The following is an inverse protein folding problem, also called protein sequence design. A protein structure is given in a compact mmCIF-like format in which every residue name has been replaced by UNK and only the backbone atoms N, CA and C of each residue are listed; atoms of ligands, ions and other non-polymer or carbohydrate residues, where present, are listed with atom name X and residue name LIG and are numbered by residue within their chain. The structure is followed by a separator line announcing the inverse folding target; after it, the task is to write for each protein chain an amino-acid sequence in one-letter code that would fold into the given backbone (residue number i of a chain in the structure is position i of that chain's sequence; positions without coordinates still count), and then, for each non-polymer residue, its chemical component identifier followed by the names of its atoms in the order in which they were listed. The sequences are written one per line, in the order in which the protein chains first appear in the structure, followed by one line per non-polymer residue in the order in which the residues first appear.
data_IF_084280741679
#
_entry.id   IF_084280741679
#
_cell.length_a   1.000
_cell.length_b   1.000
_cell.length_c   1.000
_cell.angle_alpha   90.00
_cell.angle_beta   90.00
_cell.angle_gamma   90.00
#
_symmetry.space_group_name_H-M   'P 1'
#
loop_
_entity.id
_entity.type
_entity.pdbx_description
1 polymer ?
#
# COMPACT_ATOMS: atom_id res chain seq x y z
N UNK A 1 7.77 54.78 32.58
CA UNK A 1 6.36 54.54 32.21
C UNK A 1 6.39 54.55 30.42
N UNK A 2 6.65 55.23 29.52
CA UNK A 2 7.32 55.23 28.38
C UNK A 2 7.42 54.30 27.33
N UNK A 3 8.48 53.82 28.30
CA UNK A 3 9.52 52.55 27.24
C UNK A 3 8.76 51.63 28.05
N UNK A 4 7.80 51.15 29.26
CA UNK A 4 7.35 49.99 29.15
C UNK A 4 5.99 49.73 28.21
N UNK A 5 4.98 50.84 28.43
CA UNK A 5 3.87 50.79 27.57
C UNK A 5 4.84 50.15 25.74
N UNK A 6 5.66 50.74 25.19
CA UNK A 6 6.47 50.29 23.91
C UNK A 6 6.96 49.13 24.14
N UNK A 7 7.25 48.28 24.84
CA UNK A 7 7.33 47.07 25.12
C UNK A 7 6.40 46.01 25.07
N UNK A 8 5.34 46.65 25.72
CA UNK A 8 4.07 45.57 25.77
C UNK A 8 3.08 45.81 24.58
N UNK A 9 3.27 47.20 23.63
CA UNK A 9 3.10 47.30 22.52
C UNK A 9 3.84 46.63 20.97
N UNK A 10 4.89 46.25 21.25
CA UNK A 10 5.88 45.95 20.46
C UNK A 10 5.35 43.78 20.78
N UNK A 11 5.15 43.29 21.86
CA UNK A 11 4.89 42.44 22.42
C UNK A 11 3.70 41.92 21.98
N UNK A 12 3.04 42.75 21.92
CA UNK A 12 1.39 42.40 21.54
C UNK A 12 1.18 42.79 19.79
N UNK A 13 2.22 43.41 19.10
CA UNK A 13 2.35 43.18 17.74
C UNK A 13 3.00 42.12 17.20
N UNK A 14 3.75 41.61 17.84
CA UNK A 14 4.46 40.24 17.19
C UNK A 14 3.63 38.90 17.94
N UNK A 15 2.52 39.10 18.88
CA UNK A 15 1.70 37.52 19.17
C UNK A 15 0.27 37.72 17.82
N UNK A 16 0.36 39.09 17.06
CA UNK A 16 -0.48 38.84 16.14
C UNK A 16 -0.38 38.39 15.00
N UNK A 17 0.83 38.10 14.54
CA UNK A 17 2.11 37.84 13.04
C UNK A 17 2.20 36.50 13.28
N UNK A 18 1.77 35.37 14.23
CA UNK A 18 1.43 33.62 14.14
C UNK A 18 0.01 33.69 14.14
N UNK A 19 -0.19 33.74 13.55
CA UNK A 19 -1.85 32.94 13.03
C UNK A 19 -2.36 33.67 11.65
N UNK A 20 -1.71 33.02 10.97
CA UNK A 20 -2.45 33.19 9.40
C UNK A 20 -3.11 31.38 9.91
N UNK A 21 -3.92 31.10 10.66
CA UNK A 21 -4.35 29.67 10.28
C UNK A 21 -4.49 29.22 9.04
N UNK A 22 -3.55 28.78 8.44
CA UNK A 22 -3.92 27.92 7.31
C UNK A 22 -5.94 27.69 7.24
N UNK A 23 -6.26 28.21 6.62
CA UNK A 23 -7.76 27.73 6.83
C UNK A 23 -8.30 26.59 6.10
N UNK A 24 -8.30 25.62 6.70
CA UNK A 24 -8.32 24.39 6.20
C UNK A 24 -9.34 23.94 5.24
N UNK A 25 -9.06 23.60 4.23
CA UNK A 25 -9.71 23.43 2.94
C UNK A 25 -10.81 22.93 3.56
N UNK A 26 -12.26 23.10 2.91
CA UNK A 26 -13.42 22.98 2.73
C UNK A 26 -14.08 22.48 1.48
N UNK A 27 -14.68 21.47 0.90
CA UNK A 27 -15.66 21.89 -0.18
C UNK A 27 -16.49 22.53 -0.26
N UNK A 28 -16.27 23.87 -1.48
CA UNK A 28 -17.67 24.34 -1.46
C UNK A 28 -18.76 23.99 -2.30
N UNK A 29 -19.53 23.87 -1.23
CA UNK A 29 -21.01 22.97 -1.20
C UNK A 29 -21.84 23.84 -1.90
N UNK A 30 -21.85 24.98 -2.60
CA UNK A 30 -22.80 25.50 -3.91
C UNK A 30 -22.38 25.65 -5.19
N UNK A 31 -20.98 24.50 -5.46
CA UNK A 31 -20.59 24.36 -6.55
C UNK A 31 -21.41 23.39 -7.36
N UNK A 32 -22.11 23.63 -8.41
CA UNK A 32 -22.64 22.37 -9.90
C UNK A 32 -21.82 21.65 -10.79
N UNK A 33 -21.54 20.50 -10.65
CA UNK A 33 -20.73 20.01 -11.64
C UNK A 33 -21.12 19.57 -12.97
N UNK A 34 -20.55 19.89 -13.82
CA UNK A 34 -21.13 19.46 -15.20
C UNK A 34 -21.64 18.15 -15.76
N UNK A 35 -22.86 18.27 -15.63
CA UNK A 35 -23.89 16.32 -16.22
C UNK A 35 -22.59 15.71 -17.45
N UNK A 36 -22.95 14.24 -17.56
CA UNK A 36 -22.01 13.67 -18.36
C UNK A 36 -21.83 12.49 -17.43
N UNK A 37 -20.92 11.77 -18.10
CA UNK A 37 -19.96 10.34 -17.43
C UNK A 37 -19.20 11.06 -17.22
N UNK A 38 -18.64 10.65 -15.75
CA UNK A 38 -17.07 10.70 -15.05
C UNK A 38 -16.75 8.77 -15.45
N UNK A 39 -15.38 9.06 -16.14
CA UNK A 39 -15.01 7.60 -16.50
C UNK A 39 -13.50 7.40 -15.40
N UNK A 40 -13.64 6.05 -14.72
CA UNK A 40 -12.73 5.44 -13.87
C UNK A 40 -12.39 4.82 -14.34
N UNK A 41 -10.97 4.07 -15.08
CA UNK A 41 -10.11 3.04 -14.98
C UNK A 41 -9.79 2.92 -13.58
N UNK A 42 -9.84 1.12 -13.50
CA UNK A 42 -9.30 0.41 -11.87
C UNK A 42 -9.58 -0.58 -12.31
N UNK A 43 -8.67 -1.44 -11.23
CA UNK A 43 -8.12 -3.27 -10.76
C UNK A 43 -8.68 -3.44 -9.47
N UNK A 44 -8.58 -4.70 -9.78
CA UNK A 44 -9.15 -5.37 -8.44
C UNK A 44 -10.27 -5.38 -8.04
N UNK A 45 -11.20 -4.46 -7.18
CA UNK A 45 -12.62 -3.87 -7.11
C UNK A 45 -12.68 -2.58 -7.41
N UNK A 46 -12.38 -2.59 -8.76
CA UNK A 46 -13.14 -0.99 -8.94
C UNK A 46 -14.65 -0.47 -9.45
N UNK A 47 -15.29 -1.68 -8.90
CA UNK A 47 -16.71 -1.39 -8.32
C UNK A 47 -16.53 -0.26 -6.87
N UNK A 48 -15.92 -1.16 -6.06
CA UNK A 48 -16.22 -0.33 -5.01
C UNK A 48 -15.47 0.82 -5.11
N UNK A 49 -14.81 1.76 -6.01
CA UNK A 49 -14.65 3.24 -6.26
C UNK A 49 -16.21 3.51 -6.90
N UNK A 50 -16.92 2.83 -7.81
CA UNK A 50 -18.04 2.96 -8.90
C UNK A 50 -19.14 3.25 -7.51
N UNK A 51 -19.17 2.72 -6.43
CA UNK A 51 -20.06 2.91 -5.30
C UNK A 51 -19.97 4.08 -4.20
N UNK A 52 -18.38 4.40 -4.25
CA UNK A 52 -18.13 5.49 -3.53
C UNK A 52 -18.66 6.61 -4.09
N UNK A 53 -18.49 6.87 -5.60
CA UNK A 53 -18.90 8.38 -6.42
C UNK A 53 -20.21 8.41 -6.89
N UNK A 54 -20.79 6.83 -6.71
CA UNK A 54 -22.60 6.75 -7.08
C UNK A 54 -22.97 7.14 -5.47
N UNK A 55 -22.66 6.83 -4.53
CA UNK A 55 -23.01 7.27 -2.93
C UNK A 55 -22.83 8.48 -2.78
N UNK A 56 -21.35 9.26 -3.10
CA UNK A 56 -21.22 10.76 -2.88
C UNK A 56 -22.18 11.65 -3.93
N UNK A 57 -22.12 11.10 -5.21
CA UNK A 57 -23.54 12.28 -5.82
C UNK A 57 -24.83 11.81 -5.31
N UNK A 58 -25.47 10.64 -4.88
CA UNK A 58 -26.77 10.78 -4.15
C UNK A 58 -26.84 11.38 -2.77
N UNK A 59 -25.70 11.71 -2.03
CA UNK A 59 -25.34 12.66 -0.72
C UNK A 59 -25.55 14.56 -1.11
N UNK A 60 -25.65 14.51 -2.54
CA UNK A 60 -25.50 15.98 -3.04
C UNK A 60 -26.08 16.05 -4.77
N UNK A 61 -27.36 15.36 -4.53
CA UNK A 61 -28.06 15.40 -5.88
C UNK A 61 -28.22 16.74 -6.14
N UNK A 62 -27.99 17.88 -5.74
CA UNK A 62 -28.37 19.54 -5.74
C UNK A 62 -26.75 19.52 -6.91
N UNK A 63 -26.20 19.48 -6.77
CA UNK A 63 -24.83 19.70 -7.10
C UNK A 63 -24.30 18.58 -8.52
N UNK A 64 -24.59 17.31 -8.25
CA UNK A 64 -24.44 16.34 -9.12
C UNK A 64 -25.74 15.63 -10.20
N UNK A 65 -26.04 16.83 -10.56
CA UNK A 65 -27.50 16.32 -11.16
C UNK A 65 -27.49 15.89 -12.93
N UNK A 66 -27.50 14.80 -13.37
CA UNK A 66 -26.74 14.57 -14.60
C UNK A 66 -26.19 13.85 -14.57
N UNK A 67 -25.10 13.95 -13.50
CA UNK A 67 -23.62 12.93 -13.23
C UNK A 67 -23.41 11.78 -13.42
N UNK A 68 -23.01 10.72 -14.32
CA UNK A 68 -23.33 9.37 -14.41
C UNK A 68 -21.96 8.76 -14.42
N UNK A 69 -21.88 7.51 -13.65
CA UNK A 69 -20.40 7.10 -13.04
C UNK A 69 -20.71 6.09 -13.92
N UNK A 70 -19.09 5.45 -14.63
CA UNK A 70 -19.01 4.62 -15.18
C UNK A 70 -17.76 4.16 -14.89
N UNK A 71 -17.63 3.10 -14.53
CA UNK A 71 -16.10 2.44 -14.56
C UNK A 71 -15.72 1.02 -15.02
N UNK A 72 -14.55 1.66 -15.91
CA UNK A 72 -13.77 0.54 -16.47
C UNK A 72 -12.60 -0.53 -16.37
N UNK A 73 -13.19 -2.02 -15.42
CA UNK A 73 -12.13 -2.94 -15.15
C UNK A 73 -10.81 -3.29 -16.15
N UNK A 74 -10.07 -3.09 -15.53
CA UNK A 74 -8.54 -3.55 -16.04
C UNK A 74 -7.94 -4.88 -15.40
N UNK A 75 -6.86 -4.85 -15.51
CA UNK A 75 -5.87 -6.29 -15.13
C UNK A 75 -5.44 -5.72 -13.96
N UNK A 76 -4.52 -4.75 -14.01
CA UNK A 76 -3.80 -3.85 -12.88
C UNK A 76 -3.08 -2.91 -13.61
N UNK A 77 -2.41 -1.72 -12.53
CA UNK A 77 -2.05 -1.01 -12.67
C UNK A 77 -1.38 -0.58 -14.64
N UNK A 78 -0.47 -1.12 -14.38
CA UNK A 78 0.21 -1.36 -15.46
C UNK A 78 -0.37 -1.51 -16.86
N UNK A 79 -1.70 -2.36 -16.88
CA UNK A 79 -2.60 -2.39 -17.98
C UNK A 79 -3.20 -0.95 -17.88
N UNK A 80 -3.68 -0.34 -17.21
CA UNK A 80 -4.29 1.16 -16.58
C UNK A 80 -3.16 1.69 -17.56
N UNK A 81 -1.99 1.89 -17.24
CA UNK A 81 -1.21 2.40 -17.51
C UNK A 81 -0.48 2.40 -19.04
N UNK A 82 -0.46 1.27 -19.74
CA UNK A 82 -0.36 1.11 -21.01
C UNK A 82 -1.55 1.54 -21.63
N UNK A 83 -3.12 1.16 -21.47
CA UNK A 83 -3.96 1.66 -22.18
C UNK A 83 -4.04 3.44 -22.16
N UNK A 84 -3.99 4.37 -21.36
CA UNK A 84 -3.50 5.59 -21.00
C UNK A 84 -2.21 5.97 -21.79
N UNK A 85 -1.31 5.69 -21.97
CA UNK A 85 -0.24 5.86 -22.79
C UNK A 85 -0.50 5.98 -24.33
N UNK A 86 -1.24 4.42 -24.91
CA UNK A 86 -1.45 4.48 -26.27
C UNK A 86 -2.50 5.41 -26.42
N UNK A 87 -3.94 6.17 -25.99
CA UNK A 87 -4.50 6.55 -26.10
C UNK A 87 -4.07 8.24 -26.32
N UNK A 88 -3.16 8.40 -24.82
CA UNK A 88 -2.62 9.86 -24.59
C UNK A 88 -1.69 10.34 -26.34
N UNK A 89 -0.49 8.92 -26.42
CA UNK A 89 0.38 9.31 -27.75
C UNK A 89 -0.73 9.24 -29.05
N UNK A 90 -1.77 8.80 -28.99
CA UNK A 90 -2.57 8.82 -30.37
C UNK A 90 -3.31 10.28 -31.16
N UNK A 91 -3.37 11.18 -29.58
CA UNK A 91 -4.05 12.20 -29.72
C UNK A 91 -5.35 12.42 -29.63
N UNK A 92 -5.79 11.07 -28.84
CA UNK A 92 -7.31 11.03 -28.87
C UNK A 92 -7.90 11.37 -27.50
N UNK A 93 -7.71 12.62 -26.69
CA UNK A 93 -7.79 13.18 -25.41
C UNK A 93 -8.89 12.72 -25.38
N UNK A 94 -10.30 12.99 -25.85
CA UNK A 94 -11.99 12.64 -25.55
C UNK A 94 -12.03 11.30 -25.47
N UNK A 95 -11.12 10.38 -25.24
CA UNK A 95 -10.80 8.93 -25.13
C UNK A 95 -10.33 8.44 -23.53
N UNK A 96 -10.28 9.67 -23.12
CA UNK A 96 -9.02 9.34 -22.02
C UNK A 96 -10.23 9.36 -20.78
N UNK A 97 -9.86 8.36 -19.85
CA UNK A 97 -10.70 8.67 -18.50
C UNK A 97 -10.46 9.80 -17.88
N UNK A 98 -11.30 10.03 -17.08
CA UNK A 98 -11.07 11.35 -16.35
C UNK A 98 -10.46 11.05 -15.31
N UNK A 99 -10.49 9.64 -14.21
CA UNK A 99 -10.19 9.24 -13.04
C UNK A 99 -9.07 7.48 -13.44
N UNK A 100 -7.88 7.74 -13.01
CA UNK A 100 -7.27 6.07 -12.66
C UNK A 100 -6.86 5.68 -11.06
N UNK A 101 -7.30 4.06 -11.07
CA UNK A 101 -6.29 3.87 -9.95
C UNK A 101 -5.47 3.28 -10.35
N UNK A 102 -4.41 3.71 -9.64
CA UNK A 102 -2.73 3.42 -9.95
C UNK A 102 -1.87 3.30 -8.77
N UNK A 103 -0.60 2.36 -8.96
CA UNK A 103 0.36 2.65 -7.80
C UNK A 103 1.91 3.28 -8.17
N UNK A 104 2.12 3.62 -7.08
CA UNK A 104 3.56 4.51 -7.41
C UNK A 104 4.79 4.39 -8.33
N UNK A 105 4.89 3.26 -8.80
CA UNK A 105 5.67 3.05 -9.86
C UNK A 105 4.87 3.48 -11.39
N UNK A 106 4.02 2.61 -11.41
CA UNK A 106 2.90 3.42 -12.46
C UNK A 106 2.98 4.70 -12.57
N UNK A 107 2.56 5.14 -11.42
CA UNK A 107 2.07 6.65 -11.51
C UNK A 107 3.82 7.67 -11.59
N UNK A 108 4.87 7.29 -11.04
CA UNK A 108 5.91 7.73 -11.43
C UNK A 108 6.46 7.85 -13.15
N UNK A 109 5.99 6.80 -13.64
CA UNK A 109 6.15 6.60 -15.52
C UNK A 109 5.29 7.38 -16.13
N UNK A 110 4.32 8.09 -15.64
CA UNK A 110 3.42 8.99 -16.07
C UNK A 110 3.45 10.48 -15.77
N UNK A 111 4.17 10.78 -14.36
CA UNK A 111 3.93 12.27 -14.00
C UNK A 111 4.70 12.84 -14.99
N UNK A 112 5.86 12.42 -15.43
CA UNK A 112 6.86 13.70 -16.44
C UNK A 112 6.35 13.60 -17.51
N UNK A 113 5.49 12.80 -18.23
CA UNK A 113 4.72 12.81 -19.55
C UNK A 113 3.34 14.02 -19.17
N UNK A 114 2.92 14.64 -17.88
CA UNK A 114 2.38 15.56 -18.33
C UNK A 114 0.68 15.17 -18.90
N UNK A 115 0.20 13.69 -18.49
CA UNK A 115 -0.68 12.97 -18.87
C UNK A 115 -1.44 12.85 -17.17
N UNK A 116 -0.71 13.15 -16.34
CA UNK A 116 -1.63 13.33 -15.02
C UNK A 116 -1.23 14.88 -14.48
N UNK A 117 -2.51 15.35 -13.97
CA UNK A 117 -2.72 16.41 -13.29
C UNK A 117 -1.51 16.30 -11.62
N UNK A 118 -1.06 17.94 -12.06
CA UNK A 118 -0.37 17.54 -10.24
C UNK A 118 -1.26 18.09 -9.02
N UNK A 119 -1.26 17.77 -8.27
CA UNK A 119 -2.53 17.79 -6.87
C UNK A 119 -1.59 18.45 -5.91
N UNK A 120 -0.03 19.45 -6.48
CA UNK A 120 0.54 19.48 -4.76
C UNK A 120 -0.27 20.66 -4.16
N UNK A 121 -1.19 21.78 -4.77
CA UNK A 121 -1.53 22.44 -4.33
C UNK A 121 -2.67 22.49 -3.08
N UNK A 122 -3.01 21.13 -3.75
CA UNK A 122 -4.22 20.36 -3.13
C UNK A 122 -4.05 20.00 -2.00
N UNK A 123 -2.73 19.23 -2.29
CA UNK A 123 -2.51 18.34 -0.85
C UNK A 123 -1.93 18.54 0.15
N UNK A 124 -0.97 20.21 -0.34
CA UNK A 124 0.27 20.56 0.85
C UNK A 124 -1.47 21.56 1.78
N UNK A 125 -2.45 21.67 1.08
CA UNK A 125 -3.33 22.45 2.34
C UNK A 125 -4.07 20.71 3.29
N UNK A 126 -3.90 19.77 2.95
CA UNK A 126 -4.68 18.32 3.60
C UNK A 126 -3.68 17.30 4.31
N UNK A 127 -2.14 17.62 3.67
CA UNK A 127 -1.01 16.13 4.11
C UNK A 127 -0.86 16.19 5.61
N UNK A 128 -1.23 17.33 6.58
CA UNK A 128 -0.76 17.61 7.56
C UNK A 128 -1.52 16.41 8.32
N UNK A 129 -3.41 16.37 8.18
CA UNK A 129 -3.75 15.57 8.44
C UNK A 129 -3.84 14.29 7.98
N UNK A 130 -3.56 13.96 7.37
CA UNK A 130 -2.77 12.34 6.90
C UNK A 130 -2.32 11.63 7.68
N UNK A 131 -2.46 10.40 7.89
CA UNK A 131 -1.42 9.91 8.35
C UNK A 131 0.21 9.61 7.97
N UNK A 132 1.12 9.62 8.79
CA UNK A 132 2.50 10.08 8.54
C UNK A 132 3.45 8.92 7.18
N UNK A 133 3.73 9.48 5.99
CA UNK A 133 4.10 8.50 5.33
C UNK A 133 3.37 8.61 3.79
N UNK A 134 1.90 8.81 4.35
CA UNK A 134 0.98 8.37 3.11
C UNK A 134 1.03 9.63 1.88
N UNK A 135 2.08 10.22 1.73
CA UNK A 135 2.09 11.24 0.57
C UNK A 135 3.53 10.94 0.18
N UNK A 136 3.96 9.84 0.69
CA UNK A 136 5.40 9.62 0.14
C UNK A 136 5.08 8.63 -1.38
N UNK A 137 4.42 8.11 -1.66
CA UNK A 137 4.40 6.89 -2.82
C UNK A 137 3.11 8.24 -4.17
N UNK A 138 2.49 9.45 -3.59
CA UNK A 138 1.75 9.74 -4.62
C UNK A 138 2.71 11.24 -4.93
N UNK A 139 4.34 11.41 -4.27
CA UNK A 139 5.02 12.42 -4.45
C UNK A 139 6.39 11.60 -5.62
N UNK A 140 6.12 12.27 -6.55
CA UNK A 140 7.40 12.10 -7.92
C UNK A 140 8.12 13.56 -8.05
N UNK A 141 9.27 13.57 -7.62
CA UNK A 141 10.12 14.36 -8.03
C UNK A 141 10.29 15.86 -7.19
N UNK A 142 9.24 15.93 -5.78
CA UNK A 142 9.16 16.77 -4.74
C UNK A 142 7.86 17.72 -5.06
N UNK A 143 6.96 17.09 -6.06
CA UNK A 143 5.75 17.34 -6.40
C UNK A 143 4.68 16.02 -6.51
N UNK A 144 3.32 16.18 -5.83
CA UNK A 144 2.06 15.41 -5.65
C UNK A 144 1.50 15.47 -6.97
N UNK A 145 0.52 14.16 -7.10
CA UNK A 145 0.54 14.14 -9.03
C UNK A 145 -0.99 12.94 -8.50
N UNK A 146 -0.92 12.42 -7.30
CA UNK A 146 -1.96 11.81 -7.06
C UNK A 146 -2.91 11.60 -5.43
N UNK A 147 -4.40 11.51 -5.49
CA UNK A 147 -4.42 11.50 -4.54
C UNK A 147 -4.88 9.96 -3.49
N UNK A 148 -3.80 10.09 -2.37
CA UNK A 148 -3.79 8.61 -1.93
C UNK A 148 -5.29 8.17 -1.16
N UNK A 149 -5.90 6.75 -1.62
CA UNK A 149 -6.72 6.77 -1.25
C UNK A 149 -6.87 5.31 -0.40
N UNK A 150 -6.00 4.29 -0.14
CA UNK A 150 -5.33 2.99 0.95
C UNK A 150 -4.04 3.30 1.06
N UNK A 151 -3.77 2.94 2.61
CA UNK A 151 -2.04 3.33 2.90
C UNK A 151 -2.04 1.71 3.63
N UNK A 152 -1.34 0.77 3.36
CA UNK A 152 -2.10 -0.49 4.59
C UNK A 152 -0.29 -1.31 4.54
N UNK A 153 -0.06 -1.93 6.00
CA UNK A 153 1.36 -2.01 5.98
C UNK A 153 1.47 -3.35 5.64
N UNK A 154 2.56 -3.88 6.06
CA UNK A 154 3.05 -5.33 5.95
C UNK A 154 2.62 -5.88 7.37
N UNK A 155 2.13 -6.79 7.80
CA UNK A 155 1.91 -7.66 8.74
C UNK A 155 2.20 -8.99 8.83
N UNK A 156 1.92 -9.04 10.29
CA UNK A 156 2.68 -10.86 10.50
C UNK A 156 1.02 -11.37 11.01
N UNK A 157 0.18 -12.23 10.17
CA UNK A 157 -0.74 -13.32 10.26
C UNK A 157 0.02 -14.08 10.54
N UNK A 158 -0.66 -14.50 12.34
CA UNK A 158 -1.03 -15.92 12.81
C UNK A 158 -1.80 -16.63 13.64
N UNK A 159 -1.68 -18.33 13.23
CA UNK A 159 -2.72 -18.60 14.08
C UNK A 159 -2.56 -19.13 15.18
N UNK A 160 -3.20 -18.51 16.32
CA UNK A 160 -2.97 -18.60 17.54
C UNK A 160 -3.29 -19.82 18.55
N UNK A 161 -3.96 -20.64 17.47
CA UNK A 161 -4.47 -22.47 18.12
C UNK A 161 -3.17 -23.24 17.64
N UNK A 162 -2.08 -22.85 16.73
CA UNK A 162 -1.18 -23.57 15.74
C UNK A 162 0.09 -23.02 17.09
N UNK A 163 0.19 -21.91 17.66
CA UNK A 163 0.81 -21.62 18.50
C UNK A 163 0.86 -22.38 19.78
N UNK A 164 -0.38 -22.26 20.28
CA UNK A 164 -1.15 -22.73 21.34
C UNK A 164 -0.41 -24.61 21.67
N UNK A 165 -0.90 -25.09 20.46
CA UNK A 165 -0.56 -26.55 20.75
C UNK A 165 0.73 -27.17 20.65
N UNK A 166 1.85 -25.77 20.42
CA UNK A 166 3.27 -26.00 20.29
C UNK A 166 4.08 -25.36 21.45
N UNK A 167 2.74 -24.61 22.42
CA UNK A 167 2.94 -23.92 23.82
C UNK A 167 4.28 -22.99 23.28
N UNK A 168 4.40 -22.22 22.07
CA UNK A 168 4.91 -20.45 21.35
C UNK A 168 4.51 -19.47 22.13
N UNK A 169 5.05 -18.56 22.80
CA UNK A 169 4.39 -17.15 22.53
C UNK A 169 5.06 -16.36 21.30
N UNK A 170 3.57 -15.48 20.91
CA UNK A 170 3.61 -14.86 19.72
C UNK A 170 4.61 -14.00 20.01
N UNK A 171 4.86 -13.13 20.98
CA UNK A 171 5.35 -11.72 21.48
C UNK A 171 7.01 -12.10 21.09
N UNK A 172 7.55 -13.57 20.73
CA UNK A 172 8.69 -13.70 19.85
C UNK A 172 8.92 -13.66 18.52
N UNK A 173 8.09 -13.17 17.78
CA UNK A 173 8.01 -12.65 16.56
C UNK A 173 7.90 -11.73 16.50
N UNK A 174 8.41 -10.60 17.35
CA UNK A 174 8.05 -8.98 16.58
C UNK A 174 10.00 -8.67 16.13
N UNK A 175 10.83 -9.77 15.99
CA UNK A 175 12.04 -9.76 14.95
C UNK A 175 11.65 -10.88 14.41
N UNK A 176 12.46 -10.56 13.23
CA UNK A 176 13.40 -11.88 12.28
C UNK A 176 13.43 -12.85 12.79
N UNK A 177 14.91 -12.27 13.44
CA UNK A 177 15.18 -13.63 14.30
C UNK A 177 14.29 -14.47 14.81
N UNK A 178 13.67 -13.86 15.90
CA UNK A 178 12.24 -14.18 16.70
C UNK A 178 11.87 -14.96 16.21
N UNK A 179 10.91 -14.51 15.10
CA UNK A 179 10.14 -15.24 13.84
C UNK A 179 10.89 -16.33 13.41
N UNK A 180 11.96 -16.33 12.72
CA UNK A 180 12.83 -17.93 12.28
C UNK A 180 12.89 -18.92 13.66
N UNK A 181 13.25 -18.59 14.86
CA UNK A 181 13.43 -19.08 15.66
C UNK A 181 12.23 -20.14 15.91
N UNK A 182 11.13 -19.53 16.11
CA UNK A 182 9.99 -19.99 16.19
C UNK A 182 9.44 -20.64 15.55
N UNK A 183 10.18 -20.44 13.88
CA UNK A 183 9.89 -21.46 12.35
C UNK A 183 10.68 -23.04 12.78
N UNK A 184 11.91 -22.50 13.32
CA UNK A 184 13.10 -23.66 13.90
C UNK A 184 11.92 -24.58 14.45
N UNK A 185 11.60 -24.17 16.11
CA UNK A 185 10.79 -24.68 16.92
C UNK A 185 9.45 -25.26 16.27
N UNK A 186 8.60 -24.94 15.40
CA UNK A 186 7.46 -25.71 14.79
C UNK A 186 8.01 -26.65 13.97
N UNK A 187 8.94 -26.66 13.08
CA UNK A 187 9.07 -27.52 12.05
C UNK A 187 9.58 -28.96 13.25
N UNK A 188 11.03 -28.90 14.16
CA UNK A 188 11.01 -29.67 15.03
C UNK A 188 10.18 -30.26 15.94
N UNK A 189 9.24 -29.46 16.52
CA UNK A 189 8.40 -30.06 17.59
C UNK A 189 6.82 -30.93 16.49
N UNK A 190 7.39 -30.52 15.77
CA UNK A 190 5.94 -30.99 14.72
C UNK A 190 6.34 -32.41 13.73
N UNK A 191 7.60 -32.50 13.67
CA UNK A 191 8.12 -33.13 12.98
C UNK A 191 8.25 -32.77 11.37
N UNK A 192 8.57 -31.63 11.30
CA UNK A 192 8.79 -30.51 9.54
C UNK A 192 7.11 -30.90 9.14
N UNK A 193 6.14 -30.96 10.10
CA UNK A 193 4.38 -30.83 9.44
C UNK A 193 3.64 -29.81 9.55
N UNK A 194 4.22 -28.63 10.23
CA UNK A 194 4.08 -27.37 10.51
C UNK A 194 5.21 -26.57 9.79
N UNK A 195 4.69 -25.45 9.30
CA UNK A 195 5.65 -24.63 8.35
C UNK A 195 5.53 -22.78 8.99
N UNK A 196 6.46 -22.40 9.31
CA UNK A 196 6.30 -21.07 9.76
C UNK A 196 5.60 -20.37 9.02
N UNK A 197 5.91 -20.05 7.08
CA UNK A 197 5.05 -19.52 6.46
C UNK A 197 4.84 -20.17 4.97
N UNK A 198 4.05 -19.30 3.94
CA UNK A 198 4.29 -19.96 2.76
C UNK A 198 4.62 -18.85 2.27
N UNK A 199 5.62 -19.08 0.50
CA UNK A 199 5.85 -18.75 0.05
C UNK A 199 5.64 -19.18 -1.68
N UNK A 200 5.31 -18.31 -2.37
CA UNK A 200 4.74 -18.48 -3.84
C UNK A 200 6.62 -19.36 -4.64
N UNK A 201 6.30 -19.95 -5.43
CA UNK A 201 7.79 -20.96 -5.69
C UNK A 201 8.12 -20.41 -7.56
N UNK A 202 7.17 -18.93 -7.59
CA UNK A 202 7.29 -18.28 -8.48
C UNK A 202 6.44 -16.89 -8.87
N UNK A 203 7.32 -15.66 -9.00
CA UNK A 203 6.71 -14.59 -9.98
C UNK A 203 6.30 -13.85 -8.45
N UNK A 204 5.61 -14.18 -7.84
CA UNK A 204 4.97 -13.61 -6.95
C UNK A 204 5.84 -13.69 -5.22
N UNK A 205 6.96 -14.43 -5.63
CA UNK A 205 7.87 -13.96 -4.42
C UNK A 205 8.60 -12.41 -4.21
N UNK A 206 9.18 -12.33 -4.63
CA UNK A 206 9.57 -10.59 -4.80
C UNK A 206 8.36 -9.63 -4.51
N UNK A 207 6.62 -10.20 -5.05
CA UNK A 207 6.23 -9.22 -5.00
C UNK A 207 5.15 -9.13 -3.46
N UNK A 208 5.09 -10.12 -3.15
CA UNK A 208 5.03 -9.99 -1.69
C UNK A 208 5.50 -10.18 -0.56
N UNK A 209 6.55 -10.91 0.12
CA UNK A 209 7.77 -10.34 0.63
C UNK A 209 8.85 -10.28 0.57
N UNK A 210 9.06 -9.63 -0.48
CA UNK A 210 10.39 -8.77 -1.10
C UNK A 210 10.28 -7.44 -1.12
N UNK A 211 9.69 -7.13 -2.12
CA UNK A 211 9.79 -5.29 -2.53
C UNK A 211 8.91 -4.73 -1.32
N UNK A 212 8.10 -5.18 -0.81
CA UNK A 212 7.45 -4.37 0.38
C UNK A 212 7.35 -4.86 1.89
N UNK A 213 8.47 -6.00 2.26
CA UNK A 213 9.12 -6.60 3.11
C UNK A 213 10.29 -6.47 3.60
N UNK A 214 10.78 -7.48 3.11
CA UNK A 214 12.45 -7.84 3.78
C UNK A 214 13.38 -6.70 2.74
N UNK A 215 13.23 -6.38 2.16
CA UNK A 215 14.04 -5.38 1.17
C UNK A 215 13.91 -3.71 1.54
N UNK A 216 12.82 -2.97 1.70
CA UNK A 216 12.68 -1.68 2.27
C UNK A 216 12.76 -1.98 4.40
N UNK A 217 12.82 -2.79 4.72
CA UNK A 217 12.87 -2.92 6.56
C UNK A 217 14.76 -3.10 6.46
N UNK A 218 15.26 -3.85 5.40
CA UNK A 218 16.43 -3.92 5.57
C UNK A 218 16.76 -2.53 4.87
N UNK A 219 16.58 -1.66 4.54
CA UNK A 219 17.20 -0.20 4.00
C UNK A 219 17.57 -0.95 2.89
N UNK A 220 17.39 -1.45 2.16
CA UNK A 220 18.01 -2.08 0.68
C UNK A 220 17.37 -1.12 -0.38
N UNK A 221 18.97 -0.91 -1.27
CA UNK A 221 18.84 -0.20 -2.98
C UNK A 221 19.02 -1.08 -3.73
N UNK A 222 18.23 -0.81 -4.95
CA UNK A 222 18.19 -1.50 -5.83
C UNK A 222 19.51 -0.71 -6.65
N UNK A 223 19.18 1.27 -7.27
CA UNK A 223 19.35 2.53 -7.75
C UNK A 223 20.40 3.06 -6.46
N UNK A 224 20.98 3.84 -6.56
CA UNK A 224 21.75 5.08 -6.14
C UNK A 224 20.81 6.48 -6.47
N UNK A 225 21.08 7.58 -5.77
CA UNK A 225 20.36 8.54 -6.18
C UNK A 225 20.69 9.42 -7.36
N UNK A 226 21.43 8.68 -8.03
CA UNK A 226 22.32 9.00 -9.48
C UNK A 226 21.51 7.92 -10.47
N UNK A 227 20.66 6.89 -10.23
CA UNK A 227 20.19 5.81 -10.78
C UNK A 227 21.17 4.58 -11.25
N UNK A 228 22.66 4.86 -10.43
CA UNK A 228 24.04 4.09 -10.52
C UNK A 228 22.86 2.73 -9.94
N UNK A 229 23.06 1.57 -10.38
CA UNK A 229 22.76 -0.01 -9.68
C UNK A 229 23.79 -0.44 -8.52
N UNK A 230 23.31 -0.15 -7.40
CA UNK A 230 24.19 -0.62 -6.27
C UNK A 230 23.81 -2.42 -5.42
N UNK A 231 22.76 -2.74 -6.14
CA UNK A 231 21.70 -4.20 -5.91
C UNK A 231 23.22 -5.21 -4.77
N UNK A 232 24.38 -5.10 -6.11
CA UNK A 232 25.40 -6.24 -5.71
C UNK A 232 26.09 -5.77 -4.43
N UNK A 233 26.10 -4.62 -4.20
CA UNK A 233 27.31 -4.16 -3.03
C UNK A 233 26.28 -3.61 -2.06
N UNK A 234 24.99 -3.45 -1.91
CA UNK A 234 24.40 -3.35 -0.70
C UNK A 234 23.90 -3.81 0.06
N UNK A 235 24.19 -3.28 1.72
CA UNK A 235 24.12 -4.29 2.75
C UNK A 235 22.87 -4.82 2.98
N UNK A 236 21.93 -3.97 2.86
CA UNK A 236 20.02 -4.31 3.25
C UNK A 236 19.86 -5.65 2.23
N UNK A 237 20.12 -4.93 0.65
CA UNK A 237 19.84 -6.49 -0.01
C UNK A 237 20.70 -7.90 0.27
N UNK A 238 21.76 -7.80 0.91
CA UNK A 238 22.63 -9.27 1.61
C UNK A 238 21.94 -9.55 2.61
N UNK A 239 21.10 -8.85 3.37
CA UNK A 239 20.54 -8.85 4.96
C UNK A 239 19.18 -9.36 3.96
N UNK A 240 18.45 -8.74 3.55
CA UNK A 240 16.64 -9.33 2.92
C UNK A 240 17.69 -10.57 2.09
N UNK A 241 18.38 -10.94 1.34
CA UNK A 241 18.54 -12.24 0.91
C UNK A 241 18.90 -12.81 1.73
N UNK A 242 19.66 -12.92 2.69
CA UNK A 242 20.15 -13.85 3.63
C UNK A 242 18.97 -14.64 5.18
N UNK A 243 17.63 -13.11 4.99
CA UNK A 243 16.73 -13.35 6.05
C UNK A 243 15.87 -14.56 4.57
N UNK A 244 15.59 -14.38 3.63
CA UNK A 244 14.62 -15.43 2.42
C UNK A 244 15.86 -16.96 2.24
N UNK A 245 16.89 -16.88 2.32
CA UNK A 245 18.01 -18.27 2.04
C UNK A 245 17.95 -18.73 3.74
N UNK A 246 17.84 -18.28 4.97
CA UNK A 246 17.82 -18.83 6.12
C UNK A 246 16.19 -19.87 6.37
N UNK A 247 15.24 -19.46 5.74
CA UNK A 247 13.59 -19.66 6.02
C UNK A 247 13.70 -20.91 4.82
N UNK A 248 14.41 -20.85 3.72
CA UNK A 248 14.14 -21.53 2.46
C UNK A 248 15.79 -22.74 2.83
N UNK A 249 16.51 -22.32 3.23
CA UNK A 249 17.62 -23.87 3.74
C UNK A 249 17.34 -24.20 5.30
N UNK A 250 16.27 -23.57 6.01
CA UNK A 250 15.84 -24.20 7.39
C UNK A 250 14.65 -24.96 6.97
N UNK A 251 14.00 -24.88 5.97
CA UNK A 251 13.06 -25.86 5.60
C UNK A 251 11.74 -25.54 6.35
N UNK A 252 11.71 -23.78 6.33
CA UNK A 252 10.85 -23.47 7.42
C UNK A 252 9.42 -22.64 6.12
N UNK A 253 9.63 -22.56 5.21
CA UNK A 253 8.03 -22.19 4.43
C UNK A 253 7.50 -23.42 3.14
N UNK A 254 5.94 -23.57 3.05
CA UNK A 254 5.39 -24.15 2.17
C UNK A 254 5.68 -23.33 1.12
N UNK A 255 6.81 -24.17 0.23
CA UNK A 255 6.61 -23.56 -1.62
C UNK A 255 5.11 -24.12 -2.27
N UNK A 256 4.43 -23.03 -2.15
CA UNK A 256 2.99 -23.21 -3.01
C UNK A 256 2.57 -22.25 -3.34
N UNK A 257 2.06 -22.43 -4.00
CA UNK A 257 1.28 -20.75 -5.31
C UNK A 257 -0.01 -19.86 -4.40
N UNK A 258 0.53 -18.66 -4.32
CA UNK A 258 -0.20 -17.35 -3.31
C UNK A 258 -1.92 -17.80 -3.89
N UNK A 259 -2.95 -17.43 -2.66
CA UNK A 259 -4.21 -17.71 -3.27
C UNK A 259 -4.44 -18.83 -3.85
N UNK A 260 -4.16 -19.66 -4.32
CA UNK A 260 -4.62 -21.36 -5.07
C UNK A 260 -5.13 -22.30 -3.65
N UNK A 261 -5.69 -23.08 -4.13
CA UNK A 261 -6.51 -24.11 -3.78
C UNK A 261 -5.46 -24.61 -2.41
N UNK A 262 -3.98 -25.19 -3.18
CA UNK A 262 -3.40 -26.04 -2.26
C UNK A 262 -2.56 -25.04 -1.23
N UNK A 263 -2.87 -23.70 -1.36
CA UNK A 263 -2.62 -23.34 0.08
C UNK A 263 -3.14 -23.23 0.85
N UNK A 264 -4.84 -23.07 0.39
CA UNK A 264 -6.11 -22.96 1.34
C UNK A 264 -6.06 -24.49 2.27
N UNK A 265 -5.79 -25.54 1.62
CA UNK A 265 -5.79 -26.73 2.03
C UNK A 265 -5.01 -26.77 3.29
N UNK A 266 -3.70 -26.51 2.61
CA UNK A 266 -2.22 -26.26 3.79
C UNK A 266 -3.06 -25.66 5.44
N UNK A 267 -3.91 -24.27 4.88
CA UNK A 267 -4.26 -23.80 5.61
C UNK A 267 -4.99 -23.88 6.43
N UNK A 268 -5.93 -24.74 6.08
CA UNK A 268 -6.88 -25.46 6.71
C UNK A 268 -6.49 -26.81 7.57
N UNK A 269 -5.31 -27.53 6.98
CA UNK A 269 -4.95 -28.76 7.82
C UNK A 269 -4.01 -28.00 9.16
N UNK A 270 -4.16 -27.21 9.09
CA UNK A 270 -3.06 -26.35 10.15
C UNK A 270 -1.26 -26.24 10.41
N UNK A 271 -1.15 -26.28 8.67
CA UNK A 271 0.04 -26.83 8.50
C UNK A 271 1.28 -25.50 7.78
N UNK A 272 0.52 -24.15 7.96
CA UNK A 272 1.06 -22.60 8.09
C UNK A 272 0.35 -22.30 8.95
N UNK A 273 1.92 -22.02 10.07
CA UNK A 273 1.45 -20.96 11.19
C UNK A 273 1.16 -19.36 11.11
N UNK A 274 1.69 -19.11 10.09
CA UNK A 274 2.11 -17.68 9.85
C UNK A 274 1.90 -17.45 8.43
N UNK A 275 1.27 -15.63 8.24
CA UNK A 275 1.49 -15.29 6.79
C UNK A 275 1.66 -14.03 6.84
N UNK A 276 3.73 -13.83 6.14
CA UNK A 276 4.22 -12.41 6.48
C UNK A 276 4.05 -11.58 5.15
N UNK A 277 2.20 -11.16 5.06
CA UNK A 277 2.10 -10.30 4.11
C UNK A 277 1.18 -8.99 4.16
N UNK A 278 0.74 -8.16 3.15
CA UNK A 278 -0.16 -6.84 3.29
C UNK A 278 -1.29 -7.32 4.03
N UNK A 279 -1.62 -5.99 4.56
CA UNK A 279 -3.44 -5.70 5.03
C UNK A 279 -4.06 -6.40 4.17
N UNK A 280 -4.10 -5.99 2.80
CA UNK A 280 -4.94 -7.11 2.26
C UNK A 280 -5.56 -8.51 2.11
N UNK A 281 -4.69 -8.90 2.65
CA UNK A 281 -4.74 -10.79 3.39
C UNK A 281 -5.85 -11.00 3.58
N UNK A 282 -6.33 -9.74 4.81
CA UNK A 282 -8.15 -9.71 5.54
C UNK A 282 -9.15 -10.49 4.73
N UNK A 283 -9.14 -9.80 3.58
CA UNK A 283 -9.94 -10.28 2.36
C UNK A 283 -10.18 -11.31 1.61
N UNK A 284 -8.98 -12.08 1.74
CA UNK A 284 -8.92 -13.36 1.39
C UNK A 284 -9.13 -14.56 2.35
N UNK A 285 -8.15 -14.34 3.70
CA UNK A 285 -7.83 -14.92 4.16
C UNK A 285 -9.58 -15.35 5.14
N UNK A 286 -10.29 -14.66 5.63
CA UNK A 286 -12.26 -14.76 6.27
C UNK A 286 -12.72 -15.51 5.19
N UNK A 287 -12.65 -15.28 3.81
CA UNK A 287 -13.37 -15.42 3.04
C UNK A 287 -13.04 -17.09 1.99
N UNK A 288 -11.16 -18.00 2.61
CA UNK A 288 -11.32 -19.01 1.72
C UNK A 288 -11.26 -20.17 3.19
N UNK A 289 -11.07 -19.18 4.43
CA UNK A 289 -11.01 -20.47 5.73
C UNK A 289 -12.06 -19.91 6.79
N UNK A 290 -13.25 -19.71 6.24
CA UNK A 290 -13.90 -18.92 7.16
C UNK A 290 -14.33 -19.93 8.97
N UNK A 291 -14.24 -21.57 8.50
CA UNK A 291 -13.78 -22.15 9.49
C UNK A 291 -12.94 -22.27 10.81
N UNK A 292 -11.80 -20.86 10.17
CA UNK A 292 -11.00 -21.02 11.31
C UNK A 292 -10.98 -19.57 12.11
N UNK A 293 -12.40 -19.37 11.49
CA UNK A 293 -12.44 -18.25 12.86
C UNK A 293 -12.93 -17.97 14.35
N UNK A 294 -12.05 -16.46 14.61
CA UNK A 294 -11.04 -16.72 16.16
C UNK A 294 -9.95 -17.75 16.34
N UNK A 295 -9.68 -18.21 15.10
CA UNK A 295 -8.22 -18.95 15.07
C UNK A 295 -6.99 -17.76 15.42
N UNK A 296 -7.25 -16.60 14.40
CA UNK A 296 -6.02 -15.98 13.73
C UNK A 296 -5.90 -14.85 14.65
N UNK A 297 -4.41 -14.18 14.39
CA UNK A 297 -4.11 -12.78 14.96
C UNK A 297 -3.49 -12.19 14.14
N UNK A 298 -3.57 -10.65 14.36
CA UNK A 298 -2.32 -10.20 13.58
C UNK A 298 -1.80 -9.31 14.71
N UNK A 299 -0.56 -8.68 13.95
CA UNK A 299 0.60 -8.61 14.68
C UNK A 299 1.75 -7.31 13.45
N UNK A 300 2.05 -6.11 14.24
CA UNK A 300 3.18 -5.77 12.82
C UNK A 300 4.02 -6.59 12.70
N UNK A 301 4.57 -6.09 11.02
CA UNK A 301 5.92 -7.11 10.86
C UNK A 301 6.73 -7.57 11.38
N UNK A 302 7.09 -8.56 11.38
CA UNK A 302 8.96 -8.45 12.31
C UNK A 302 9.71 -7.07 12.04
N UNK A 303 10.59 -6.93 12.89
CA UNK A 303 11.75 -6.28 12.63
C UNK A 303 13.31 -6.75 12.39
N UNK A 304 14.17 -5.86 11.55
CA UNK A 304 15.27 -5.96 12.38
C UNK A 304 15.95 -5.48 13.01
N UNK A 305 17.19 -5.29 13.68
CA UNK A 305 17.32 -4.56 14.28
C UNK A 305 17.67 -2.70 14.15
N UNK A 306 17.17 -2.54 13.06
CA UNK A 306 17.21 -1.21 12.76
C UNK A 306 15.74 -1.27 13.09
N UNK A 307 14.91 -1.61 13.60
CA UNK A 307 13.09 -1.39 14.20
C UNK A 307 12.11 -0.57 13.19
N UNK A 308 12.65 -1.27 12.00
CA UNK A 308 11.58 -0.92 10.97
C UNK A 308 10.87 -1.83 9.94
N UNK A 309 9.21 -1.61 10.01
CA UNK A 309 8.41 -2.15 9.62
C UNK A 309 8.04 -2.24 8.12
N UNK A 310 7.11 -3.57 7.62
CA UNK A 310 7.34 -3.69 6.38
C UNK A 310 6.89 -2.03 5.55
N UNK A 311 7.12 -1.87 4.25
CA UNK A 311 6.86 -1.00 3.58
C UNK A 311 5.58 -1.10 2.96
N UNK A 312 4.33 0.16 3.57
CA UNK A 312 3.04 0.33 3.18
C UNK A 312 2.78 -0.08 1.41
N UNK A 313 1.32 -0.48 1.03
CA UNK A 313 1.34 -0.26 0.14
C UNK A 313 0.18 0.68 -0.25
N UNK A 314 0.50 1.94 -1.10
CA UNK A 314 -0.57 2.60 -1.39
C UNK A 314 -1.50 2.75 -2.50
N UNK A 315 -2.18 2.26 -2.80
CA UNK A 315 -3.14 2.43 -3.92
C UNK A 315 -3.65 4.19 -3.39
N UNK A 316 -3.85 5.00 -5.01
CA UNK A 316 -4.14 6.42 -5.51
C UNK A 316 -4.79 6.35 -6.34
N UNK A 317 -5.41 7.55 -6.61
CA UNK A 317 -6.46 8.19 -7.62
C UNK A 317 -5.63 9.24 -8.77
N UNK A 318 -5.37 8.80 -9.71
CA UNK A 318 -4.72 10.10 -10.65
C UNK A 318 -5.51 10.64 -11.80
N UNK A 319 -5.40 12.17 -11.44
CA UNK A 319 -6.96 12.72 -12.54
C UNK A 319 -5.92 12.80 -13.48
N UNK A 320 -6.40 12.62 -14.61
CA UNK A 320 -6.29 12.53 -15.91
C UNK A 320 -6.08 14.24 -16.82
N UNK A 321 -4.91 14.17 -17.14
CA UNK A 321 -5.20 15.83 -17.96
C UNK A 321 -5.72 15.56 -19.22
N UNK A 322 -6.99 15.82 -19.51
CA UNK A 322 -7.40 15.81 -20.90
C UNK A 322 -6.97 17.05 -22.06
N UNK A 323 -6.00 17.49 -21.49
CA UNK A 323 -5.28 19.00 -22.74
C UNK A 323 -6.19 20.02 -21.75
N UNK A 324 -6.10 20.27 -21.09
CA UNK A 324 -7.47 21.88 -20.44
C UNK A 324 -8.70 21.32 -20.17
N UNK A 325 -9.19 20.38 -20.09
CA UNK A 325 -10.85 19.87 -20.18
C UNK A 325 -11.03 18.71 -19.78
N UNK A 326 -10.29 18.98 -18.07
CA UNK A 326 -10.33 18.27 -16.73
C UNK A 326 -11.95 18.19 -16.24
N UNK A 327 -12.90 18.62 -16.87
CA UNK A 327 -14.27 18.69 -16.47
C UNK A 327 -14.65 18.20 -15.10
N UNK A 328 -14.27 16.99 -14.78
CA UNK A 328 -14.57 16.39 -13.34
C UNK A 328 -13.74 16.71 -12.06
N UNK A 329 -12.28 17.25 -12.51
CA UNK A 329 -11.36 17.21 -11.47
C UNK A 329 -11.60 17.70 -10.48
N UNK A 330 -12.60 18.82 -10.03
CA UNK A 330 -13.07 19.12 -8.61
C UNK A 330 -14.10 18.03 -8.09
N UNK A 331 -15.13 17.72 -8.66
CA UNK A 331 -16.00 16.71 -8.10
C UNK A 331 -15.25 15.72 -7.56
N UNK A 332 -13.72 15.22 -7.92
CA UNK A 332 -13.22 14.31 -7.38
C UNK A 332 -12.39 14.44 -6.42
N UNK A 333 -11.81 16.05 -6.45
CA UNK A 333 -11.37 16.24 -5.32
C UNK A 333 -12.07 15.88 -3.96
N UNK A 334 -13.65 16.36 -4.41
CA UNK A 334 -14.56 17.20 -3.52
C UNK A 334 -14.81 15.46 -2.99
N UNK A 335 -15.37 14.55 -3.53
CA UNK A 335 -15.55 13.14 -3.36
C UNK A 335 -14.47 12.54 -2.53
N UNK A 336 -13.34 12.90 -2.95
CA UNK A 336 -12.08 12.33 -2.22
C UNK A 336 -11.95 12.69 -0.44
N UNK A 337 -12.21 14.11 -0.96
CA UNK A 337 -12.31 15.30 0.82
C UNK A 337 -13.37 14.53 1.39
N UNK A 338 -14.36 13.96 1.15
CA UNK A 338 -15.13 13.70 2.05
C UNK A 338 -15.17 12.14 2.85
N UNK A 339 -14.55 11.08 1.53
CA UNK A 339 -14.07 9.96 1.96
C UNK A 339 -12.92 9.74 2.81
N UNK A 340 -11.92 10.77 2.91
CA UNK A 340 -10.84 11.19 3.94
C UNK A 340 -11.05 11.70 5.33
N UNK A 341 -12.14 12.41 4.93
CA UNK A 341 -12.26 13.52 6.16
C UNK A 341 -13.60 13.57 6.86
N UNK A 342 -14.60 13.14 6.31
CA UNK A 342 -15.99 13.36 6.31
C UNK A 342 -16.48 12.12 7.31
N UNK A 343 -16.87 11.81 8.63
CA UNK A 343 -17.13 10.65 8.98
C UNK A 343 -18.45 10.40 8.52
N UNK A 344 -19.36 11.32 8.16
CA UNK A 344 -20.83 10.57 7.98
C UNK A 344 -20.72 9.91 6.42
N UNK A 345 -19.87 10.67 5.61
CA UNK A 345 -20.00 9.80 4.58
C UNK A 345 -18.98 8.71 4.54
N UNK A 346 -17.99 8.57 5.59
CA UNK A 346 -16.70 7.55 5.27
C UNK A 346 -17.87 6.14 6.19
N UNK A 347 -18.24 6.71 7.48
CA UNK A 347 -18.39 5.16 8.16
C UNK A 347 -19.70 4.86 7.18
N UNK A 348 -20.93 5.86 6.44
CA UNK A 348 -22.13 5.26 5.63
C UNK A 348 -21.30 4.35 4.51
N UNK A 349 -20.22 4.80 4.17
CA UNK A 349 -19.54 4.15 3.15
C UNK A 349 -19.11 2.60 3.43
N UNK A 350 -18.62 2.70 4.50
CA UNK A 350 -18.15 1.40 5.19
C UNK A 350 -19.25 -0.03 4.79
N UNK A 351 -20.06 1.04 6.06
CA UNK A 351 -21.56 0.15 6.06
C UNK A 351 -21.98 -0.56 4.83
N UNK A 352 -22.05 0.86 3.67
CA UNK A 352 -22.61 0.13 2.20
C UNK A 352 -21.88 -0.94 1.67
N UNK A 353 -20.06 -1.23 2.32
CA UNK A 353 -19.39 -1.91 1.63
C UNK A 353 -19.59 -3.23 2.18
N UNK A 354 -19.82 -3.08 3.68
CA UNK A 354 -19.82 -4.28 4.54
C UNK A 354 -21.31 -5.04 4.16
N UNK A 355 -22.43 -4.39 3.25
CA UNK A 355 -23.82 -4.78 2.99
C UNK A 355 -23.41 -5.52 1.72
N UNK A 356 -22.63 -5.12 0.44
CA UNK A 356 -21.92 -5.70 -0.74
C UNK A 356 -21.04 -6.80 -0.46
N UNK A 357 -20.40 -6.99 0.96
CA UNK A 357 -19.44 -7.91 1.18
C UNK A 357 -18.11 -7.36 0.22
N UNK A 358 -18.00 -6.29 0.33
CA UNK A 358 -17.00 -5.33 -1.05
C UNK A 358 -15.65 -5.25 0.14
N UNK A 359 -14.24 -4.53 -0.24
CA UNK A 359 -13.39 -4.41 0.65
C UNK A 359 -13.49 -2.89 1.17
N UNK A 360 -13.55 -2.73 2.30
CA UNK A 360 -13.00 -1.14 2.79
C UNK A 360 -12.01 -1.09 3.45
N UNK A 361 -11.38 0.05 3.02
CA UNK A 361 -9.85 0.10 3.57
C UNK A 361 -9.86 0.99 4.75
N UNK A 362 -8.67 1.07 5.54
CA UNK A 362 -9.02 2.30 6.54
C UNK A 362 -9.37 3.83 6.24
N UNK A 363 -10.15 4.85 7.05
CA UNK A 363 -9.14 5.99 6.47
C UNK A 363 -7.98 6.43 6.87
N UNK A 364 -7.31 7.36 6.16
CA UNK A 364 -5.86 7.70 5.89
C UNK A 364 -5.74 9.48 6.90
N UNK A 365 -6.85 9.61 7.32
CA UNK A 365 -7.16 10.86 8.19
C UNK A 365 -6.55 10.34 9.65
N UNK A 366 -5.58 11.33 10.13
CA UNK A 366 -5.85 11.10 11.58
C UNK A 366 -6.64 10.94 12.55
N UNK A 367 -7.79 11.65 12.54
CA UNK A 367 -8.70 11.77 13.07
C UNK A 367 -9.66 10.53 12.61
N UNK A 368 -10.38 10.44 11.74
CA UNK A 368 -11.14 9.69 11.74
C UNK A 368 -10.32 7.53 11.70
N UNK A 369 -9.15 7.58 11.63
CA UNK A 369 -8.33 6.18 11.76
C UNK A 369 -8.54 5.73 13.42
N UNK A 370 -8.13 7.22 14.08
CA UNK A 370 -8.30 7.01 15.45
C UNK A 370 -10.12 6.68 16.37
N UNK A 371 -11.26 7.24 15.43
CA UNK A 371 -12.18 7.31 15.79
C UNK A 371 -13.02 5.50 15.83
N UNK A 372 -13.76 5.55 17.21
CA UNK A 372 -14.19 4.28 17.80
C UNK A 372 -14.81 3.34 17.15
N UNK A 373 -15.52 3.94 15.66
CA UNK A 373 -16.21 3.49 14.88
C UNK A 373 -15.07 1.96 14.05
N UNK A 374 -13.85 2.80 13.89
CA UNK A 374 -12.72 2.30 13.09
C UNK A 374 -11.85 1.59 13.69
N UNK A 375 -12.17 1.10 15.50
CA UNK A 375 -11.28 0.40 15.85
C UNK A 375 -12.49 -0.82 17.07
N UNK A 376 -13.19 -1.32 15.61
CA UNK A 376 -14.75 -2.66 16.35
C UNK A 376 -13.47 -3.28 16.59
N UNK A 377 -14.13 -4.75 17.60
CA UNK A 377 -13.11 -5.69 17.45
C UNK A 377 -14.11 -6.68 15.96
N UNK A 378 -12.91 -7.62 15.24
CA UNK A 378 -13.24 -8.40 14.53
C UNK A 378 -13.63 -10.09 15.35
N UNK A 379 -14.73 -10.33 15.30
CA UNK A 379 -14.52 -11.79 15.70
C UNK A 379 -13.58 -12.79 14.75
N UNK A 380 -13.53 -12.64 13.59
CA UNK A 380 -12.60 -13.95 12.32
C UNK A 380 -11.05 -13.76 13.56
N UNK A 381 -10.34 -12.82 14.03
CA UNK A 381 -9.33 -12.25 14.49
C UNK A 381 -9.77 -12.11 16.64
N UNK A 382 -10.56 -13.27 16.76
CA UNK A 382 -10.77 -12.97 18.09
C UNK A 382 -11.26 -12.02 18.83
N UNK A 383 -12.08 -11.25 18.43
CA UNK A 383 -12.13 -10.08 19.11
C UNK A 383 -10.98 -9.17 18.70
N UNK A 384 -9.88 -9.43 18.58
CA UNK A 384 -9.13 -7.73 17.81
C UNK A 384 -9.47 -7.41 17.40
N UNK A 385 -9.01 -5.87 16.94
CA UNK A 385 -9.55 -5.09 15.98
C UNK A 385 -8.54 -5.32 14.88
N UNK A 386 -9.16 -5.59 13.89
CA UNK A 386 -8.13 -5.53 12.24
C UNK A 386 -7.76 -4.09 12.26
N UNK A 387 -8.69 -3.55 11.78
CA UNK A 387 -8.24 -1.77 11.54
C UNK A 387 -7.65 -1.25 12.82
N UNK A 388 -7.61 -1.61 13.90
CA UNK A 388 -6.72 -1.06 15.13
C UNK A 388 -5.30 -1.84 15.00
N UNK A 389 -5.19 -3.03 14.48
CA UNK A 389 -3.94 -3.65 14.07
C UNK A 389 -2.98 -3.03 12.74
N UNK A 390 -3.99 -2.63 11.92
CA UNK A 390 -3.72 -2.22 10.96
C UNK A 390 -3.01 -1.20 10.68
N UNK A 391 -3.62 -0.20 11.75
CA UNK A 391 -3.33 1.44 11.83
C UNK A 391 -1.36 1.03 12.87
N UNK A 392 -1.50 0.23 13.64
CA UNK A 392 -0.40 0.10 14.60
C UNK A 392 1.06 -0.62 13.84
N UNK A 393 0.45 -1.25 12.74
CA UNK A 393 1.61 -1.74 11.99
C UNK A 393 1.77 -1.03 10.47
N UNK A 394 1.52 0.38 10.49
CA UNK A 394 2.21 1.45 10.09
C UNK A 394 2.94 2.19 10.96
N UNK A 395 3.34 1.90 11.79
CA UNK A 395 4.17 2.74 12.90
C UNK A 395 6.00 2.20 12.54
N UNK A 396 6.37 3.02 12.26
CA UNK A 396 7.90 2.73 12.04
C UNK A 396 7.82 2.31 10.36
N UNK A 397 6.83 2.27 9.49
CA UNK A 397 6.92 2.04 8.57
C UNK A 397 8.05 2.07 7.80
N UNK A 398 9.05 1.05 7.50
CA UNK A 398 9.76 1.23 6.41
C UNK A 398 9.10 2.11 4.95
N UNK A 399 10.11 3.07 4.71
CA UNK A 399 9.92 4.20 3.64
C UNK A 399 9.89 3.20 2.05
N UNK A 400 9.12 2.99 1.31
CA UNK A 400 9.18 2.52 0.10
C UNK A 400 10.36 2.48 -0.87
N UNK A 401 11.14 1.52 -1.22
CA UNK A 401 12.48 1.59 -1.90
C UNK A 401 12.20 2.96 -3.32
N UNK A 402 13.38 3.41 -3.33
CA UNK A 402 13.75 4.39 -4.37
C UNK A 402 13.10 4.14 -5.88
N UNK A 403 11.77 4.57 -6.08
CA UNK A 403 11.16 4.22 -7.48
C UNK A 403 12.33 5.39 -8.62
N UNK A 404 12.51 4.65 -10.23
CA UNK A 404 13.21 5.55 -11.00
C UNK A 404 12.23 4.71 -12.10
N UNK A 405 12.70 5.35 -13.60
CA UNK A 405 11.42 5.29 -14.87
C UNK A 405 12.06 3.70 -15.22
N UNK A 406 13.23 3.21 -14.93
CA UNK A 406 13.83 1.65 -15.06
C UNK A 406 12.98 0.39 -13.88
N UNK A 407 12.28 1.18 -12.87
CA UNK A 407 11.72 -0.09 -12.25
C UNK A 407 11.12 -1.06 -12.29
N UNK A 408 9.82 -0.98 -13.67
CA UNK A 408 9.47 -2.21 -13.76
C UNK A 408 10.25 -3.21 -14.59
N UNK A 409 11.14 -2.90 -15.56
CA UNK A 409 11.80 -3.82 -15.92
C UNK A 409 13.21 -4.26 -14.71
N UNK A 410 13.56 -3.61 -13.95
CA UNK A 410 14.34 -4.25 -12.66
C UNK A 410 13.63 -4.91 -12.05
N UNK A 411 12.49 -4.82 -11.20
CA UNK A 411 11.08 -5.91 -10.68
C UNK A 411 11.18 -6.96 -11.27
N UNK A 412 11.57 -7.14 -13.19
CA UNK A 412 11.17 -8.51 -13.31
C UNK A 412 12.13 -8.85 -13.42
N UNK A 413 13.64 -8.04 -13.66
CA UNK A 413 14.82 -9.02 -13.74
C UNK A 413 14.96 -9.92 -12.24
N UNK A 414 14.80 -9.02 -11.13
CA UNK A 414 15.10 -9.92 -9.54
C UNK A 414 13.88 -10.44 -9.31
N UNK A 415 12.62 -10.57 -10.30
CA UNK A 415 11.54 -11.49 -9.83
C UNK A 415 11.81 -12.49 -10.25
N UNK A 416 12.82 -12.59 -11.67
CA UNK A 416 12.88 -13.75 -11.77
C UNK A 416 14.38 -14.31 -11.80
N UNK A 417 15.33 -13.69 -10.82
CA UNK A 417 16.52 -14.57 -10.23
C UNK A 417 16.16 -14.61 -8.88
N UNK A 418 15.23 -13.95 -7.49
CA UNK A 418 14.70 -14.81 -6.91
C UNK A 418 13.91 -16.09 -7.23
N UNK A 419 13.00 -15.98 -7.77
CA UNK A 419 12.44 -17.90 -8.45
C UNK A 419 13.95 -18.41 -8.91
N UNK A 420 14.90 -18.31 -9.48
CA UNK A 420 15.72 -19.62 -9.76
C UNK A 420 16.56 -19.71 -8.31
N UNK A 421 16.43 -18.52 -7.37
CA UNK A 421 17.14 -19.19 -6.36
C UNK A 421 16.01 -20.40 -5.33
N UNK A 422 14.88 -19.39 -5.45
CA UNK A 422 13.95 -20.50 -4.96
C UNK A 422 13.89 -22.19 -5.70
N UNK A 423 13.94 -21.86 -6.49
CA UNK A 423 13.77 -23.44 -7.22
C UNK A 423 15.64 -23.86 -7.76
N UNK A 424 16.44 -23.61 -6.47
CA UNK A 424 17.72 -24.31 -6.47
C UNK A 424 18.79 -24.36 -7.91
N UNK A 425 18.60 -23.47 -9.01
CA UNK A 425 19.05 -23.52 -9.93
C UNK A 425 20.64 -22.39 -9.12
N UNK A 426 20.08 -21.33 -8.43
CA UNK A 426 21.18 -20.95 -7.92
C UNK A 426 21.14 -20.54 -6.62
N UNK A 427 22.26 -20.86 -6.02
CA UNK A 427 22.59 -19.98 -4.19
C UNK A 427 22.44 -18.60 -4.17
N UNK A 428 22.46 -18.16 -3.16
CA UNK A 428 22.23 -16.77 -2.32
C UNK A 428 23.31 -15.89 -3.38
N UNK A 429 24.57 -15.72 -3.22
CA UNK A 429 25.54 -15.20 -3.86
C UNK A 429 25.73 -15.33 -5.40
N UNK A 430 25.05 -16.26 -6.07
CA UNK A 430 25.01 -16.29 -7.52
C UNK A 430 24.00 -15.66 -7.74
N UNK A 431 22.97 -15.51 -7.04
CA UNK A 431 21.20 -15.11 -7.22
C UNK A 431 22.01 -12.96 -7.12
N UNK A 432 22.30 -12.63 -6.17
CA UNK A 432 22.74 -11.34 -6.00
C UNK A 432 23.79 -10.89 -7.26
N UNK A 433 24.67 -11.85 -7.60
CA UNK A 433 25.49 -11.58 -8.53
C UNK A 433 25.11 -11.58 -9.57
N UNK A 434 24.44 -12.26 -10.40
CA UNK A 434 23.79 -12.46 -11.65
C UNK A 434 22.37 -11.20 -11.62
N UNK A 435 21.64 -11.12 -10.64
CA UNK A 435 20.58 -9.71 -10.75
C UNK A 435 21.19 -8.70 -10.98
N UNK A 436 22.90 -8.04 -10.28
CA UNK A 436 23.00 -6.93 -10.00
C UNK A 436 23.63 -7.27 -11.53
N UNK A 437 24.38 -8.14 -12.46
CA UNK A 437 25.20 -8.21 -13.81
C UNK A 437 23.85 -7.71 -14.80
N UNK A 438 22.52 -8.49 -14.61
CA UNK A 438 21.32 -7.65 -15.45
C UNK A 438 20.93 -6.75 -15.18
N UNK A 439 20.74 -6.03 -14.07
CA UNK A 439 20.41 -4.58 -14.04
C UNK A 439 21.52 -3.94 -14.47
N UNK A 440 22.65 -4.07 -14.48
CA UNK A 440 23.74 -3.44 -14.74
C UNK A 440 23.69 -3.09 -16.50
N UNK A 441 23.72 -4.44 -16.84
CA UNK A 441 22.93 -4.11 -18.26
C UNK A 441 21.96 -3.83 -18.91
N UNK A 442 20.57 -3.68 -18.01
CA UNK A 442 19.68 -3.18 -18.15
C UNK A 442 19.91 -1.69 -18.32
N UNK A 443 20.51 -0.84 -17.64
CA UNK A 443 20.91 0.25 -17.58
C UNK A 443 21.71 0.93 -18.59
N UNK A 444 22.64 0.11 -18.62
CA UNK A 444 23.62 0.62 -19.98
C UNK A 444 22.94 0.05 -21.45
N UNK A 445 21.94 -0.36 -21.80
CA UNK A 445 21.27 -0.56 -22.87
C UNK A 445 20.64 0.80 -23.28
N UNK A 446 19.94 1.38 -21.93
CA UNK A 446 19.19 2.65 -21.62
C UNK A 446 19.91 3.59 -22.37
N UNK A 447 21.04 3.89 -22.27
CA UNK A 447 22.23 4.67 -22.30
C UNK A 447 22.49 4.89 -24.00
#
# INVERSE_FOLDING_TARGET
MKKFLAAMLAMALCLVTFGALAQAYEPDRTVKYPAGKLVIYGYGNPQAYEEQFKMWCAMHPEQTEGVEIEVVQCEGAEDVRKKIMLTYQSGAYEDLPDLIATQAATLYAMADTGIVLETTDYMDMLKDDLLDGVCGDVTVKGKMYALPVSFRPQMLYYNQKILDEYNIDSARMDTFDGWIEVGKELRDKSDGKVFLTSISPSQKAWGYVGRRGFWPQAEAHIFDENGNVVWGEDAGVRQAMETLNTLLDEKLVLLTQVLQPPMWDATRNHEIATFYVGAFWDEFLAKNVPEESGEWRLMPAPTYDNGLRGAPVTEMFAIINKQGETKYEQLIKDCWYDYMFTAEFRNAYADLMAEKQMPCWNPLSKELSADAYWQQPAEYYGGQSFKGAETEGLVNSAPNMVITGSDVEADQIIRDGIDRMIAGDWNMEETIQNIDAELKAMIGKAQ
#
